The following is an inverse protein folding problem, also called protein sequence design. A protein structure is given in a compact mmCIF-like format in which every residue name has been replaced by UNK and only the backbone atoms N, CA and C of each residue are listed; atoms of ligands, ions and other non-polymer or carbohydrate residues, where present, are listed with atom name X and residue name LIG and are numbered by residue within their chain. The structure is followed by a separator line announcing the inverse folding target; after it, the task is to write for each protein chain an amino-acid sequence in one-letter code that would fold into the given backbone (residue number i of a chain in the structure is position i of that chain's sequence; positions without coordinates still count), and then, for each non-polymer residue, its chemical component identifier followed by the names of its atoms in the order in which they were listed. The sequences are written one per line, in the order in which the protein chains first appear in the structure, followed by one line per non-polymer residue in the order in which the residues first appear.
data_IF_084939521467
#
_entry.id   IF_084939521467
#
_cell.length_a   1.000
_cell.length_b   1.000
_cell.length_c   1.000
_cell.angle_alpha   90.00
_cell.angle_beta   90.00
_cell.angle_gamma   90.00
#
_symmetry.space_group_name_H-M   'P 1'
#
loop_
_entity.id
_entity.type
_entity.pdbx_description
1 polymer ?
#
# COMPACT_ATOMS: atom_id res chain seq x y z
N UNK A 1 4.15 34.11 1.51
CA UNK A 1 4.52 32.84 1.59
C UNK A 1 4.54 31.64 2.84
N UNK A 2 5.98 32.20 3.91
CA UNK A 2 6.15 31.78 4.61
C UNK A 2 4.91 31.72 5.88
N UNK A 3 3.78 32.27 6.36
CA UNK A 3 3.27 31.98 6.83
C UNK A 3 1.71 30.76 6.76
N UNK A 4 1.25 31.07 5.09
CA UNK A 4 0.40 30.23 4.63
C UNK A 4 0.91 29.02 4.63
N UNK A 5 2.04 28.54 4.26
CA UNK A 5 2.50 27.37 4.14
C UNK A 5 2.77 26.58 5.72
N UNK A 6 3.10 27.44 7.12
CA UNK A 6 2.50 26.83 8.20
C UNK A 6 1.24 26.64 8.70
N UNK A 7 0.59 27.12 8.04
CA UNK A 7 -1.24 27.30 7.95
C UNK A 7 -1.45 25.89 7.74
N UNK A 8 -1.15 25.69 6.41
CA UNK A 8 -1.35 24.32 5.70
C UNK A 8 -1.01 23.03 6.54
N UNK A 9 0.61 23.37 7.14
CA UNK A 9 0.78 22.10 7.06
C UNK A 9 0.34 22.13 8.80
N UNK A 10 -0.30 23.05 9.48
CA UNK A 10 -0.58 22.90 11.00
C UNK A 10 -2.34 22.23 10.39
N UNK A 11 -3.13 22.35 9.51
CA UNK A 11 -4.26 21.83 9.48
C UNK A 11 -4.17 20.28 8.84
N UNK A 12 -3.20 19.95 8.19
CA UNK A 12 -2.68 18.48 8.11
C UNK A 12 -2.34 17.76 9.35
N UNK A 13 -1.68 18.29 9.56
CA UNK A 13 -1.24 17.85 11.17
C UNK A 13 -2.23 17.66 11.92
N UNK A 14 -3.23 18.54 12.58
CA UNK A 14 -4.51 18.49 13.09
C UNK A 14 -5.19 17.59 12.73
N UNK A 15 -5.22 17.12 11.08
CA UNK A 15 -6.20 16.64 10.61
C UNK A 15 -5.64 14.74 11.25
N UNK A 16 -4.17 15.17 10.67
CA UNK A 16 -4.06 13.30 11.21
C UNK A 16 -4.15 12.89 12.14
N UNK A 17 -3.72 13.80 13.35
CA UNK A 17 -4.44 14.00 15.07
C UNK A 17 -5.56 13.39 15.41
N UNK A 18 -6.54 14.29 14.60
CA UNK A 18 -8.34 13.71 14.73
C UNK A 18 -7.97 12.14 14.48
N UNK A 19 -7.48 11.58 13.32
CA UNK A 19 -8.05 10.35 12.77
C UNK A 19 -7.22 9.52 13.78
N UNK A 20 -5.98 9.79 14.35
CA UNK A 20 -5.48 9.36 15.44
C UNK A 20 -6.52 8.48 16.74
N UNK A 21 -6.79 9.88 17.31
CA UNK A 21 -7.61 9.69 18.09
C UNK A 21 -9.04 9.22 17.94
N UNK A 22 -9.41 9.65 16.85
CA UNK A 22 -11.05 8.97 16.41
C UNK A 22 -11.12 7.39 16.32
N UNK A 23 -10.21 7.02 15.33
CA UNK A 23 -9.60 5.42 15.07
C UNK A 23 -9.06 4.41 16.29
N UNK A 24 -9.05 5.09 17.72
CA UNK A 24 -8.23 4.52 18.64
C UNK A 24 -7.33 3.94 18.48
N UNK A 25 -6.57 4.75 17.77
CA UNK A 25 -5.11 4.62 17.50
C UNK A 25 -4.28 3.90 18.83
N UNK A 26 -3.39 3.02 18.48
CA UNK A 26 -2.19 2.85 19.47
C UNK A 26 -1.44 3.39 19.97
N UNK A 27 -1.08 3.90 21.23
CA UNK A 27 -0.55 5.62 21.37
C UNK A 27 1.04 5.34 20.69
N UNK A 28 1.64 4.09 20.91
CA UNK A 28 2.95 3.57 19.96
C UNK A 28 3.00 4.13 18.62
N UNK A 29 1.71 4.28 17.83
CA UNK A 29 2.00 4.61 16.29
C UNK A 29 1.70 5.81 16.33
N UNK A 30 1.08 6.71 17.42
CA UNK A 30 0.82 8.36 17.36
C UNK A 30 2.45 8.88 17.52
N UNK A 31 3.03 8.41 18.63
CA UNK A 31 4.74 8.65 18.56
C UNK A 31 5.68 8.53 17.33
N UNK A 32 5.58 7.36 17.01
CA UNK A 32 6.25 6.48 15.96
C UNK A 32 6.01 7.50 14.54
N UNK A 33 4.74 8.15 14.37
CA UNK A 33 4.21 8.79 13.24
C UNK A 33 5.24 10.54 13.76
N UNK A 34 5.18 10.94 14.71
CA UNK A 34 5.65 12.03 14.94
C UNK A 34 7.50 11.76 14.96
N UNK A 35 7.96 11.34 15.93
CA UNK A 35 9.21 10.95 15.73
C UNK A 35 10.16 10.72 14.39
N UNK A 36 8.86 9.72 13.69
CA UNK A 36 9.59 9.27 12.03
C UNK A 36 9.47 10.57 11.16
N UNK A 37 8.95 11.83 11.52
CA UNK A 37 8.86 12.61 10.79
C UNK A 37 9.91 13.33 9.59
N UNK A 38 11.34 13.59 10.55
CA UNK A 38 12.72 13.71 10.16
C UNK A 38 13.59 12.93 9.17
N UNK A 39 13.24 11.74 9.94
CA UNK A 39 13.82 10.31 9.27
C UNK A 39 12.98 10.07 7.92
N UNK A 40 11.77 10.30 7.44
CA UNK A 40 10.72 9.96 6.77
C UNK A 40 11.44 11.16 5.42
N UNK A 41 12.04 12.52 5.87
CA UNK A 41 12.32 13.82 5.20
C UNK A 41 13.84 12.83 4.44
N UNK A 42 14.60 12.38 5.37
CA UNK A 42 15.82 11.67 5.53
C UNK A 42 15.95 10.42 3.91
N UNK A 43 14.61 9.78 3.66
CA UNK A 43 14.73 8.55 3.09
C UNK A 43 14.23 9.39 2.24
N UNK A 44 13.02 10.18 1.73
CA UNK A 44 12.75 11.00 0.34
C UNK A 44 13.99 11.75 -0.42
N UNK A 45 14.90 12.10 0.35
CA UNK A 45 15.63 12.61 0.10
C UNK A 45 17.03 11.38 -0.75
N UNK A 46 17.12 10.57 0.18
CA UNK A 46 17.99 9.19 -0.62
C UNK A 46 17.75 8.96 -1.27
N UNK A 47 16.31 9.10 -2.12
CA UNK A 47 16.07 7.87 -2.64
C UNK A 47 15.04 8.72 -3.98
N UNK A 48 15.50 10.22 -4.10
CA UNK A 48 14.99 10.73 -4.82
C UNK A 48 15.85 10.87 -6.59
N UNK A 49 16.63 10.71 -6.73
CA UNK A 49 17.24 10.25 -8.04
C UNK A 49 16.77 8.94 -8.49
N UNK A 50 16.64 7.68 -7.89
CA UNK A 50 16.31 6.27 -8.05
C UNK A 50 14.71 6.71 -8.55
N UNK A 51 14.36 7.50 -7.71
CA UNK A 51 12.49 7.73 -7.90
C UNK A 51 12.47 8.32 -9.96
N UNK A 52 12.94 9.41 -9.90
CA UNK A 52 13.32 10.25 -10.73
C UNK A 52 13.62 9.34 -11.58
N UNK A 53 14.84 8.57 -11.95
CA UNK A 53 15.37 7.61 -12.93
C UNK A 53 14.14 6.30 -13.30
N UNK A 54 12.97 5.96 -12.38
CA UNK A 54 12.25 5.46 -12.43
C UNK A 54 11.03 6.14 -13.28
N UNK A 55 10.77 6.99 -12.60
CA UNK A 55 9.61 7.70 -13.43
C UNK A 55 9.60 8.27 -14.83
N UNK A 56 11.23 8.66 -15.44
CA UNK A 56 12.04 8.88 -16.86
C UNK A 56 11.83 7.69 -18.00
N UNK A 57 12.10 6.52 -17.14
CA UNK A 57 11.80 4.97 -17.93
C UNK A 57 10.63 4.45 -18.30
N UNK A 58 9.72 5.02 -17.30
CA UNK A 58 8.20 4.53 -17.22
C UNK A 58 7.58 5.45 -17.74
N UNK A 59 7.79 6.67 -18.57
CA UNK A 59 7.07 7.62 -18.77
C UNK A 59 5.97 7.58 -20.04
N UNK A 60 5.84 6.18 -20.21
CA UNK A 60 4.92 5.37 -21.16
C UNK A 60 3.81 4.52 -20.91
N UNK A 61 4.34 4.47 -19.67
CA UNK A 61 3.01 3.38 -18.73
C UNK A 61 1.88 4.24 -18.94
N UNK A 62 0.58 3.74 -18.93
CA UNK A 62 -0.81 4.41 -19.41
C UNK A 62 -0.86 4.51 -17.88
N UNK A 63 -1.47 5.06 -17.03
CA UNK A 63 -1.62 5.97 -15.59
C UNK A 63 -2.25 6.87 -15.56
N UNK A 64 -3.50 6.77 -15.46
CA UNK A 64 -4.61 8.35 -15.53
C UNK A 64 -4.05 8.82 -14.00
N UNK A 65 -4.24 8.48 -13.18
CA UNK A 65 -3.73 9.15 -12.13
C UNK A 65 -2.64 8.66 -11.12
N UNK A 66 -2.24 9.25 -10.55
CA UNK A 66 -1.00 9.05 -10.19
C UNK A 66 -1.04 9.20 -8.59
N UNK A 67 -1.42 8.10 -8.13
CA UNK A 67 -1.57 8.04 -6.53
C UNK A 67 -0.64 7.14 -6.28
N UNK A 68 0.57 6.69 -6.47
CA UNK A 68 1.48 5.60 -6.12
C UNK A 68 2.73 6.35 -5.98
N UNK A 69 3.68 7.71 -7.11
CA UNK A 69 4.56 7.84 -6.89
C UNK A 69 5.58 8.69 -6.12
N UNK A 70 4.63 8.72 -5.12
CA UNK A 70 5.04 9.45 -3.71
C UNK A 70 5.31 8.88 -2.71
N UNK A 71 4.99 7.34 -3.17
CA UNK A 71 5.35 6.47 -2.19
C UNK A 71 6.73 5.54 -2.33
N UNK A 72 6.83 5.42 -3.89
CA UNK A 72 8.41 4.93 -4.22
C UNK A 72 9.40 5.06 -3.35
N UNK A 73 9.80 6.51 -2.86
CA UNK A 73 11.06 6.12 -1.54
C UNK A 73 11.03 5.30 -0.23
N UNK A 74 9.83 5.13 0.16
CA UNK A 74 9.73 4.45 1.08
C UNK A 74 9.59 2.69 0.67
N UNK A 75 9.20 2.49 -0.31
CA UNK A 75 9.23 1.46 -0.90
C UNK A 75 10.66 0.65 -1.05
N UNK A 76 11.65 2.17 -2.20
CA UNK A 76 13.01 1.35 -1.90
C UNK A 76 13.66 1.38 -0.82
N UNK A 77 13.21 2.16 -0.06
CA UNK A 77 13.29 2.27 1.62
C UNK A 77 13.01 0.56 2.33
N UNK A 78 12.38 0.00 2.18
CA UNK A 78 12.05 -0.97 2.30
C UNK A 78 12.68 -2.08 1.80
N UNK A 79 12.64 -2.25 0.58
CA UNK A 79 13.57 -3.46 -0.59
C UNK A 79 14.39 -3.25 0.37
N UNK A 80 15.66 -2.43 0.42
CA UNK A 80 17.00 -2.25 1.29
C UNK A 80 17.19 -2.37 2.39
N UNK A 81 16.12 -2.08 3.47
CA UNK A 81 16.47 -2.62 4.62
C UNK A 81 15.87 -4.03 5.40
N UNK A 82 14.77 -4.34 4.09
CA UNK A 82 14.61 -5.54 4.13
C UNK A 82 15.21 -6.96 3.77
N UNK A 83 16.21 -6.09 3.13
CA UNK A 83 17.44 -7.00 1.68
C UNK A 83 16.40 -7.74 0.91
N UNK A 84 15.04 -7.27 0.69
CA UNK A 84 14.14 -7.92 -0.35
C UNK A 84 14.81 -8.14 -1.88
N UNK A 85 15.74 -7.58 -2.08
CA UNK A 85 16.67 -7.92 -3.63
C UNK A 85 17.06 -8.83 -3.46
N UNK A 86 17.35 -9.08 -2.14
CA UNK A 86 18.57 -10.45 -2.11
C UNK A 86 17.82 -11.90 -1.86
N UNK A 87 16.39 -11.44 -2.09
CA UNK A 87 15.76 -12.79 -1.91
C UNK A 87 15.54 -13.77 -3.13
N UNK A 88 15.65 -14.88 -3.31
CA UNK A 88 15.52 -15.61 -4.12
C UNK A 88 13.69 -15.63 -4.23
N UNK A 89 13.32 -16.39 -5.59
CA UNK A 89 11.88 -16.53 -5.80
C UNK A 89 11.05 -15.93 -4.84
N UNK A 90 11.22 -14.74 -4.49
CA UNK A 90 10.39 -13.54 -3.76
C UNK A 90 9.10 -13.71 -3.72
N UNK A 91 7.77 -14.01 -3.27
CA UNK A 91 6.31 -14.18 -3.55
C UNK A 91 5.91 -13.08 -2.76
N UNK A 92 4.74 -11.90 -3.76
CA UNK A 92 4.32 -11.31 -3.22
C UNK A 92 3.03 -10.85 -4.09
N UNK A 93 1.99 -10.59 -3.04
CA UNK A 93 0.36 -10.52 -2.95
C UNK A 93 0.24 -8.64 -2.97
N UNK A 94 -0.80 -8.31 -4.13
CA UNK A 94 -1.32 -6.53 -3.88
C UNK A 94 -2.80 -7.08 -4.20
N UNK A 95 -3.40 -6.47 -2.92
CA UNK A 95 -4.81 -6.22 -2.92
C UNK A 95 -4.68 -5.08 -3.30
N UNK A 96 -5.99 -4.50 -4.85
CA UNK A 96 -5.82 -3.19 -5.16
C UNK A 96 -4.82 -3.25 -6.33
N UNK A 97 -5.04 -3.01 -7.23
CA UNK A 97 -4.00 -3.29 -8.61
C UNK A 97 -4.25 -1.94 -9.31
N UNK A 98 -5.47 -1.42 -9.42
CA UNK A 98 -5.72 -0.58 -10.49
C UNK A 98 -4.91 -0.49 -11.79
N UNK A 99 -4.18 0.77 -12.44
CA UNK A 99 -3.77 0.53 -13.57
C UNK A 99 -2.60 -0.55 -13.44
N UNK A 100 -1.69 -0.52 -12.21
CA UNK A 100 -0.53 -1.40 -12.21
C UNK A 100 0.58 -0.68 -11.94
N UNK A 101 0.69 0.75 -11.76
CA UNK A 101 1.70 1.38 -11.01
C UNK A 101 2.16 0.84 -10.13
N UNK A 102 2.22 0.44 -8.63
CA UNK A 102 3.07 -0.13 -7.63
C UNK A 102 3.63 -1.19 -7.91
N UNK A 103 2.36 -2.22 -8.89
CA UNK A 103 2.88 -3.94 -9.45
C UNK A 103 3.91 -3.61 -10.21
N UNK A 104 4.12 -2.67 -11.05
CA UNK A 104 5.14 -2.74 -12.20
C UNK A 104 6.76 -2.37 -11.50
N UNK A 105 6.17 -0.79 -10.58
CA UNK A 105 7.66 -0.34 -9.70
C UNK A 105 7.84 -1.85 -8.89
N UNK A 106 7.57 -2.83 -8.21
CA UNK A 106 7.18 -4.26 -7.64
C UNK A 106 8.13 -4.72 -8.39
N UNK A 107 7.74 -5.22 -9.78
CA UNK A 107 8.41 -6.33 -10.25
C UNK A 107 10.01 -6.07 -11.50
N UNK A 108 9.61 -4.17 -10.97
CA UNK A 108 11.13 -4.23 -12.14
C UNK A 108 12.27 -3.67 -11.22
N UNK A 109 11.91 -3.60 -9.41
CA UNK A 109 12.83 -3.17 -8.43
C UNK A 109 13.06 -4.62 -7.91
N UNK A 110 12.01 -5.38 -8.21
CA UNK A 110 12.42 -7.15 -7.37
C UNK A 110 12.51 -8.22 -8.46
N UNK A 111 13.59 -8.03 -9.32
CA UNK A 111 13.60 -9.23 -10.66
C UNK A 111 13.36 -10.40 -10.42
N UNK A 112 13.71 -11.05 -9.47
CA UNK A 112 13.60 -12.84 -8.51
C UNK A 112 11.84 -12.73 -8.01
N UNK A 113 11.35 -11.41 -8.21
CA UNK A 113 9.44 -11.38 -7.30
C UNK A 113 8.54 -12.03 -8.84
N UNK A 114 7.89 -12.87 -8.00
CA UNK A 114 6.99 -13.17 -8.56
C UNK A 114 5.58 -12.61 -7.85
N UNK A 115 4.59 -11.92 -8.35
CA UNK A 115 3.45 -11.11 -7.81
C UNK A 115 2.03 -11.42 -8.71
N UNK A 116 1.01 -11.47 -7.39
CA UNK A 116 -0.21 -11.90 -7.27
C UNK A 116 -0.77 -10.57 -7.52
N UNK A 117 -1.21 -9.87 -8.19
CA UNK A 117 -2.56 -9.16 -8.22
C UNK A 117 -3.76 -9.40 -8.45
N UNK A 118 -4.57 -8.51 -6.98
CA UNK A 118 -5.89 -9.16 -6.70
C UNK A 118 -6.62 -7.70 -7.10
N UNK A 119 -7.45 -7.88 -8.23
CA UNK A 119 -8.57 -6.47 -8.03
C UNK A 119 -9.91 -6.74 -8.79
N UNK A 120 -10.87 -6.03 -8.95
CA UNK A 120 -12.27 -6.33 -9.64
C UNK A 120 -12.15 -5.69 -11.04
N UNK A 121 -11.53 -4.51 -11.18
CA UNK A 121 -11.37 -4.16 -12.53
C UNK A 121 -12.56 -3.48 -12.47
N UNK A 122 -13.50 -3.87 -11.83
CA UNK A 122 -15.16 -3.40 -11.40
C UNK A 122 -15.66 -2.31 -10.81
N UNK A 123 -16.17 -1.71 -10.80
CA UNK A 123 -16.73 -1.17 -8.85
C UNK A 123 -18.70 -1.17 -9.39
N UNK A 124 -19.05 -1.79 -8.42
CA UNK A 124 -20.67 -2.00 -8.80
C UNK A 124 -21.12 -0.68 -8.87
N UNK A 125 -21.89 0.49 -9.81
CA UNK A 125 -22.77 1.36 -9.48
C UNK A 125 -21.97 2.65 -10.01
N UNK A 126 -20.19 2.28 -10.36
CA UNK A 126 -19.37 3.66 -10.62
C UNK A 126 -18.99 3.27 -11.94
N UNK A 127 -19.29 3.06 -13.08
CA UNK A 127 -18.39 3.30 -14.28
C UNK A 127 -17.20 3.91 -15.00
N UNK A 128 -17.40 4.67 -14.09
CA UNK A 128 -16.08 5.83 -13.90
C UNK A 128 -15.46 6.26 -12.82
N UNK A 129 -14.03 5.91 -11.89
CA UNK A 129 -13.34 6.10 -10.88
C UNK A 129 -12.21 7.20 -11.05
N UNK A 130 -12.09 8.39 -10.85
CA UNK A 130 -11.35 9.99 -11.16
C UNK A 130 -11.55 10.04 -12.33
N UNK A 131 -12.21 9.99 -12.66
CA UNK A 131 -12.60 10.61 -14.48
C UNK A 131 -12.59 9.35 -15.16
N UNK A 132 -11.83 8.09 -15.04
CA UNK A 132 -11.25 7.18 -15.86
C UNK A 132 -12.51 5.84 -16.17
N UNK A 133 -13.35 5.54 -17.07
CA UNK A 133 -14.00 4.44 -17.23
C UNK A 133 -13.07 2.88 -16.83
N UNK A 134 -13.56 2.48 -16.00
CA UNK A 134 -13.31 1.09 -15.22
C UNK A 134 -12.52 0.47 -16.26
N UNK A 135 -13.45 -0.22 -17.66
CA UNK A 135 -12.83 -1.01 -18.23
C UNK A 135 -11.52 -0.38 -18.86
N UNK A 136 -11.53 0.76 -19.01
CA UNK A 136 -9.85 1.33 -19.31
C UNK A 136 -8.68 1.10 -18.48
N UNK A 137 -8.91 1.32 -17.23
CA UNK A 137 -8.13 1.15 -16.11
C UNK A 137 -7.92 -0.50 -16.17
N UNK A 138 -8.49 -1.52 -16.44
CA UNK A 138 -7.88 -2.36 -16.80
C UNK A 138 -7.17 -2.68 -17.86
N UNK A 139 -7.60 -2.23 -19.07
CA UNK A 139 -6.88 -2.40 -20.23
C UNK A 139 -5.07 -1.63 -20.22
N UNK A 140 -4.82 -0.83 -19.74
CA UNK A 140 -3.83 0.05 -19.14
C UNK A 140 -3.50 -0.68 -17.78
N UNK A 141 -3.90 -1.63 -17.03
CA UNK A 141 -3.05 -2.36 -16.17
C UNK A 141 -2.54 -3.63 -16.96
N UNK A 142 -3.17 -3.93 -17.79
CA UNK A 142 -2.78 -5.39 -19.11
C UNK A 142 -1.54 -4.58 -19.89
N UNK A 143 -1.92 -3.74 -20.57
CA UNK A 143 -1.12 -2.89 -21.27
C UNK A 143 0.74 -2.62 -20.18
N UNK A 144 0.55 -2.20 -18.95
CA UNK A 144 1.61 -1.55 -18.71
C UNK A 144 2.57 -2.71 -17.87
N UNK A 145 1.50 -3.96 -17.37
CA UNK A 145 1.66 -5.08 -16.84
C UNK A 145 2.68 -6.64 -18.17
N UNK A 146 2.41 -5.79 -19.29
CA UNK A 146 2.33 -6.75 -20.36
C UNK A 146 4.27 -8.01 -20.52
N UNK A 147 5.05 -6.68 -19.79
CA UNK A 147 6.58 -7.45 -20.11
C UNK A 147 6.93 -8.35 -19.09
N UNK A 148 5.68 -8.35 -17.69
CA UNK A 148 5.86 -9.52 -16.73
C UNK A 148 5.43 -10.77 -16.58
N UNK A 149 4.58 -10.87 -18.02
CA UNK A 149 3.91 -11.82 -17.57
C UNK A 149 4.17 -13.34 -17.17
N UNK A 150 5.25 -14.25 -16.60
CA UNK A 150 5.81 -15.20 -16.31
C UNK A 150 6.18 -14.94 -14.94
N UNK A 151 6.41 -13.86 -14.76
CA UNK A 151 6.19 -13.09 -13.11
C UNK A 151 5.24 -12.69 -12.45
N UNK A 152 3.62 -12.62 -13.01
CA UNK A 152 2.67 -11.96 -12.99
C UNK A 152 1.46 -12.97 -12.57
N UNK A 153 0.93 -13.07 -12.06
CA UNK A 153 -0.52 -13.44 -11.56
C UNK A 153 -1.14 -12.51 -11.38
N UNK A 154 -2.66 -12.71 -12.60
CA UNK A 154 -3.76 -11.70 -12.56
C UNK A 154 -5.29 -12.51 -12.08
N UNK A 155 -5.58 -11.97 -11.07
CA UNK A 155 -6.86 -12.46 -10.42
C UNK A 155 -7.97 -11.79 -10.63
N UNK A 156 -8.82 -11.52 -11.49
CA UNK A 156 -10.15 -10.49 -11.55
C UNK A 156 -11.06 -11.07 -10.82
N UNK A 157 -11.57 -10.28 -9.38
CA UNK A 157 -12.17 -10.84 -8.22
C UNK A 157 -12.05 -9.94 -6.93
N UNK A 158 -12.73 -10.04 -6.47
CA UNK A 158 -12.81 -9.53 -5.01
C UNK A 158 -11.58 -9.88 -4.46
N UNK A 159 -11.49 -9.55 -3.10
CA UNK A 159 -10.23 -10.02 -2.12
C UNK A 159 -10.39 -11.16 -1.55
N UNK A 160 -11.79 -11.12 -1.06
CA UNK A 160 -12.79 -11.98 -0.37
C UNK A 160 -13.28 -13.18 -1.21
N UNK A 161 -12.76 -13.17 -2.54
CA UNK A 161 -13.13 -14.20 -3.75
C UNK A 161 -12.00 -14.68 -3.84
N UNK A 162 -10.68 -13.85 -3.95
CA UNK A 162 -9.21 -14.85 -3.64
C UNK A 162 -9.14 -15.01 -2.29
N UNK A 163 -9.20 -15.06 -1.27
CA UNK A 163 -9.37 -16.00 -0.20
C UNK A 163 -9.76 -16.87 -0.04
N UNK A 164 -10.89 -17.12 -0.69
CA UNK A 164 -12.37 -18.44 -0.59
C UNK A 164 -11.48 -19.34 -0.89
N UNK A 165 -10.60 -18.84 -2.30
CA UNK A 165 -10.12 -20.22 -3.18
C UNK A 165 -8.21 -20.11 -3.12
N UNK A 166 -8.03 -19.61 -2.46
CA UNK A 166 -6.30 -19.64 -1.85
C UNK A 166 -6.27 -18.92 0.00
N UNK A 167 -6.48 -19.85 0.29
CA UNK A 167 -6.58 -19.64 1.90
C UNK A 167 -5.12 -19.96 2.47
N UNK A 168 -4.14 -20.47 1.71
CA UNK A 168 -3.02 -20.94 1.78
C UNK A 168 -2.07 -20.40 1.08
N UNK A 169 -0.92 -19.61 1.96
CA UNK A 169 0.06 -18.93 0.74
C UNK A 169 1.41 -18.28 1.47
N UNK A 170 2.76 -18.49 1.15
CA UNK A 170 3.54 -17.66 2.23
C UNK A 170 3.87 -16.87 1.11
N UNK A 171 3.55 -15.38 1.29
CA UNK A 171 4.45 -14.42 0.65
C UNK A 171 5.36 -13.77 1.67
N UNK A 172 6.69 -12.79 1.00
CA UNK A 172 7.46 -12.35 1.40
C UNK A 172 7.13 -10.83 1.42
N UNK A 173 6.08 -10.43 0.82
CA UNK A 173 6.11 -9.27 0.68
C UNK A 173 4.50 -8.98 0.12
N UNK A 174 3.40 -8.38 1.12
CA UNK A 174 2.35 -8.10 0.94
C UNK A 174 1.46 -6.12 0.59
N UNK A 175 1.01 -6.08 -0.42
CA UNK A 175 0.61 -4.81 -0.12
C UNK A 175 -0.75 -4.76 0.00
N UNK A 176 -1.14 -4.26 0.86
CA UNK A 176 -3.19 -3.62 0.70
C UNK A 176 -3.25 -2.21 0.14
N UNK A 177 -4.01 -2.39 -0.57
CA UNK A 177 -4.65 -0.80 -1.47
C UNK A 177 -5.64 -1.40 -1.93
N UNK A 178 -6.88 -1.99 -1.62
CA UNK A 178 -8.13 -2.19 -1.71
C UNK A 178 -9.38 -1.19 -1.91
N UNK A 179 -10.12 -1.97 -1.41
CA UNK A 179 -11.41 -0.96 -0.81
C UNK A 179 -10.94 -0.60 0.72
N UNK A 180 -11.62 1.02 0.33
CA UNK A 180 -11.40 1.92 1.99
C UNK A 180 -12.44 1.85 3.17
N UNK A 181 -13.37 1.04 2.79
CA UNK A 181 -14.39 0.68 3.72
C UNK A 181 -13.61 -0.19 4.75
N UNK A 182 -14.46 -0.15 6.06
CA UNK A 182 -13.53 -0.24 7.51
C UNK A 182 -13.96 -2.24 7.25
N UNK A 183 -14.85 -3.04 7.18
CA UNK A 183 -14.68 -4.41 6.65
C UNK A 183 -14.02 -4.72 5.88
N UNK A 184 -14.43 -4.26 4.83
CA UNK A 184 -13.02 -4.78 3.59
C UNK A 184 -11.51 -4.88 4.13
N UNK A 185 -11.24 -3.73 4.40
CA UNK A 185 -9.78 -3.24 4.96
C UNK A 185 -9.35 -4.39 6.07
N UNK A 186 -10.31 -4.51 6.68
CA UNK A 186 -9.95 -4.97 8.36
C UNK A 186 -10.30 -7.17 7.73
N UNK A 187 -10.89 -7.03 7.14
CA UNK A 187 -10.59 -8.87 6.51
C UNK A 187 -9.29 -8.81 5.50
N UNK A 188 -9.43 -7.82 4.87
CA UNK A 188 -7.94 -7.73 3.87
C UNK A 188 -6.33 -8.11 4.89
N UNK A 189 -6.58 -7.02 6.09
CA UNK A 189 -5.39 -7.14 6.80
C UNK A 189 -5.73 -8.50 7.49
N UNK A 190 -6.68 -9.05 8.30
CA UNK A 190 -6.54 -10.23 8.95
C UNK A 190 -5.83 -11.87 7.87
N UNK A 191 -6.66 -11.61 6.51
CA UNK A 191 -6.28 -12.79 5.78
C UNK A 191 -4.62 -12.31 5.10
N UNK A 192 -4.44 -11.29 4.24
CA UNK A 192 -3.25 -10.99 4.31
C UNK A 192 -1.89 -11.40 5.51
N UNK A 193 -2.33 -11.24 5.88
CA UNK A 193 -1.07 -11.10 7.79
C UNK A 193 -1.31 -12.90 8.20
N UNK A 194 -2.26 -13.55 7.54
CA UNK A 194 -2.09 -14.69 7.60
C UNK A 194 -1.65 -15.54 6.84
N UNK A 195 -1.70 -14.74 5.68
CA UNK A 195 -0.64 -15.64 4.67
C UNK A 195 0.98 -14.59 4.14
N UNK A 196 0.96 -13.88 5.25
CA UNK A 196 2.70 -13.60 5.46
C UNK A 196 3.38 -14.16 5.80
N UNK A 197 4.43 -14.71 5.78
CA UNK A 197 5.37 -15.09 6.03
C UNK A 197 5.99 -14.39 7.53
N UNK A 198 6.49 -15.53 8.96
CA UNK A 198 7.43 -14.81 9.59
C UNK A 198 8.71 -13.70 8.86
N UNK A 199 8.88 -12.58 9.38
CA UNK A 199 9.49 -11.65 8.92
C UNK A 199 9.46 -11.15 7.79
N UNK A 200 8.24 -11.59 7.38
CA UNK A 200 7.59 -10.92 6.09
C UNK A 200 6.95 -9.41 6.08
N UNK A 201 7.26 -8.51 4.65
CA UNK A 201 6.60 -7.64 5.42
C UNK A 201 5.08 -7.00 4.57
N UNK A 202 4.50 -6.39 5.39
CA UNK A 202 2.97 -5.60 4.49
C UNK A 202 2.99 -4.40 5.33
N UNK A 203 2.78 -3.66 4.04
CA UNK A 203 1.77 -2.82 3.57
C UNK A 203 0.69 -2.37 3.59
N UNK A 204 0.11 -1.51 4.36
CA UNK A 204 -1.11 -1.19 4.29
C UNK A 204 -1.47 0.76 3.55
N UNK A 205 -1.85 0.81 2.77
CA UNK A 205 -2.07 1.99 1.87
C UNK A 205 -3.39 2.97 2.53
N UNK A 206 -3.27 4.06 2.24
CA UNK A 206 -4.33 5.08 2.80
C UNK A 206 -4.26 5.07 4.10
N UNK A 207 -4.04 5.32 5.35
CA UNK A 207 -3.74 5.38 6.62
C UNK A 207 -4.14 6.60 7.49
N UNK A 208 -3.92 7.95 6.25
CA UNK A 208 -5.07 8.94 6.66
C UNK A 208 -6.03 9.25 5.84
N UNK A 209 -6.30 8.27 4.76
CA UNK A 209 -7.62 8.55 4.17
C UNK A 209 -9.21 8.53 4.75
N UNK A 210 -10.14 9.73 4.12
CA UNK A 210 -11.11 9.54 4.98
C UNK A 210 -12.39 10.22 4.18
N UNK A 211 -13.15 9.88 4.05
CA UNK A 211 -14.37 10.42 2.81
C UNK A 211 -15.41 11.01 3.99
N UNK A 212 -16.79 10.77 3.12
CA UNK A 212 -18.01 11.62 4.31
C UNK A 212 -18.65 10.45 5.51
N UNK A 213 -18.21 8.75 5.23
CA UNK A 213 -18.55 8.36 6.50
C UNK A 213 -18.12 8.16 7.64
N UNK A 214 -16.90 9.22 7.78
CA UNK A 214 -16.15 9.31 8.79
C UNK A 214 -15.38 8.34 9.14
N UNK A 215 -14.44 8.97 10.08
CA UNK A 215 -13.32 8.00 10.62
C UNK A 215 -13.23 6.29 11.03
N UNK A 216 -14.76 6.12 11.57
CA UNK A 216 -14.60 5.08 12.18
C UNK A 216 -15.22 4.17 11.41
N UNK A 217 -15.40 4.28 9.51
CA UNK A 217 -15.80 3.16 8.54
C UNK A 217 -14.74 3.78 7.56
N UNK A 218 -13.18 3.76 7.83
CA UNK A 218 -12.20 3.95 7.03
C UNK A 218 -11.51 3.02 7.22
N UNK A 219 -10.54 3.57 6.88
CA UNK A 219 -8.61 2.37 6.87
C UNK A 219 -8.13 2.60 8.17
N UNK A 220 -8.00 3.39 8.16
CA UNK A 220 -7.48 3.78 9.49
C UNK A 220 -8.30 3.46 11.40
N UNK A 221 -9.52 2.94 11.15
CA UNK A 221 -9.86 2.02 12.42
C UNK A 221 -9.71 0.71 11.66
N UNK A 222 -9.69 0.00 10.86
CA UNK A 222 -9.66 -1.38 10.27
C UNK A 222 -8.38 -1.49 11.20
N UNK A 223 -7.49 -0.82 10.17
CA UNK A 223 -5.79 -1.16 10.47
C UNK A 223 -5.60 -1.48 12.50
N UNK A 224 -5.97 -0.32 12.76
CA UNK A 224 -5.79 -0.21 14.10
C UNK A 224 -6.31 -1.21 14.83
N UNK A 225 -8.06 -1.48 14.59
CA UNK A 225 -8.40 -2.99 15.42
C UNK A 225 -7.72 -4.36 14.67
N UNK A 226 -7.06 -4.60 13.58
CA UNK A 226 -6.06 -5.35 13.35
C UNK A 226 -4.46 -5.30 13.88
N UNK A 227 -4.40 -4.33 13.98
CA UNK A 227 -2.72 -3.88 15.36
C UNK A 227 -3.19 -4.58 16.76
N UNK A 228 -4.50 -3.90 17.22
CA UNK A 228 -5.37 -4.57 18.99
C UNK A 228 -5.16 -6.38 18.66
N UNK A 229 -6.03 -6.97 17.58
CA UNK A 229 -5.99 -8.57 17.72
C UNK A 229 -4.85 -8.86 17.06
N UNK A 230 -4.10 -8.26 16.66
CA UNK A 230 -2.11 -8.94 16.38
C UNK A 230 -1.39 -9.02 17.23
N UNK A 231 -1.55 -7.61 18.02
CA UNK A 231 -0.30 -7.51 19.55
C UNK A 231 0.70 -8.53 19.54
N UNK A 232 2.17 -8.09 19.69
CA UNK A 232 2.50 -8.47 19.52
C UNK A 232 3.36 -9.56 18.54
N UNK A 233 2.53 -9.51 17.18
CA UNK A 233 3.04 -10.62 16.77
C UNK A 233 3.31 -9.93 15.06
N UNK A 234 3.87 -8.52 15.25
CA UNK A 234 4.62 -7.65 14.08
C UNK A 234 5.20 -6.48 14.96
N UNK A 235 6.07 -5.70 14.18
CA UNK A 235 6.99 -4.61 14.86
C UNK A 235 6.30 -3.61 13.74
N UNK A 236 6.32 -2.32 14.22
CA UNK A 236 5.76 -1.23 12.94
C UNK A 236 7.12 -0.59 12.95
N UNK A 237 7.08 -0.87 11.27
CA UNK A 237 8.58 -0.37 10.90
C UNK A 237 8.79 1.00 10.18
N UNK A 238 7.84 1.61 9.95
CA UNK A 238 7.53 3.06 9.44
C UNK A 238 5.97 3.07 9.67
N UNK A 239 5.60 4.29 9.56
CA UNK A 239 4.15 5.09 9.22
C UNK A 239 4.20 6.17 8.83
N UNK A 240 3.52 6.78 7.68
CA UNK A 240 3.39 8.32 6.86
C UNK A 240 2.19 8.12 6.31
N UNK A 241 1.67 8.33 5.11
CA UNK A 241 0.33 7.45 4.22
C UNK A 241 0.11 6.44 4.13
N UNK A 242 1.45 5.39 4.67
CA UNK A 242 1.11 4.07 4.59
C UNK A 242 1.74 3.41 6.05
N UNK A 243 1.42 2.76 6.45
CA UNK A 243 1.83 1.33 7.49
C UNK A 243 2.79 0.37 6.71
N UNK A 244 3.90 0.24 7.47
CA UNK A 244 4.66 -0.56 6.75
C UNK A 244 5.05 -1.67 8.21
N UNK A 245 4.65 -2.85 8.35
CA UNK A 245 4.77 -3.95 9.50
C UNK A 245 5.57 -5.13 9.10
N UNK A 246 6.28 -5.34 9.70
CA UNK A 246 7.02 -6.82 9.52
C UNK A 246 5.85 -7.89 10.65
N UNK A 247 5.69 -9.02 9.99
CA UNK A 247 5.31 -10.02 10.63
C UNK A 247 6.91 -10.68 11.94
N UNK A 248 6.72 -11.39 12.74
CA UNK A 248 7.74 -11.78 13.82
C UNK A 248 7.30 -12.87 13.98
N UNK A 249 5.95 -13.47 14.17
CA UNK A 249 5.82 -14.73 14.56
C UNK A 249 4.02 -15.36 13.88
#
# INVERSE_FOLDING_TARGET
MSKFLNLNKLKKEFSNLQIFIKSKAPIRLVFLFYFQGTSNQKIKSKYKNQKSDYLLKTNNLKISTDWFSGKIPFWLWAFDEFSLRNKRDLKALEIGSWEGFSAHFLLDQLPTAHLTCVDTWSWPGHDEIAGTSTKVVEENFDFNMSSFNTRLKKFRGTSIEYFARHNEGEFDFIYVDGGHHVDNVLIDALKCFQMLKNGGIIIFDDYHWKDSSGVMENTAAAINSFLKLKKNKYSIERIYSQLILRKTV
#
